data_IF_311190458567
#
_entry.id   IF_311190458567
#
_cell.length_a   1.000
_cell.length_b   1.000
_cell.length_c   1.000
_cell.angle_alpha   90.00
_cell.angle_beta   90.00
_cell.angle_gamma   90.00
#
_symmetry.space_group_name_H-M   'P 1'
#
loop_
_entity.id
_entity.type
_entity.pdbx_description
1 polymer ?
#
# COMPACT_ATOMS: atom_id res chain seq x y z
N UNK A 1 -15.57 22.54 -19.53
CA UNK A 1 -15.95 23.13 -18.81
C UNK A 1 -14.70 22.42 -17.75
N UNK A 2 -14.40 23.13 -16.78
CA UNK A 2 -13.03 23.11 -16.62
C UNK A 2 -13.13 21.74 -15.33
N UNK A 3 -11.78 20.93 -15.34
CA UNK A 3 -12.24 19.34 -14.06
C UNK A 3 -12.29 19.56 -12.84
N UNK A 4 -13.53 18.83 -12.50
CA UNK A 4 -14.08 19.17 -11.03
C UNK A 4 -13.14 18.84 -10.18
N UNK A 5 -11.98 17.91 -10.63
CA UNK A 5 -10.48 17.54 -9.66
C UNK A 5 -9.25 17.83 -10.77
N UNK A 6 -8.64 18.82 -10.90
CA UNK A 6 -7.53 18.85 -11.84
C UNK A 6 -6.67 17.80 -12.12
N UNK A 7 -5.78 18.09 -13.46
CA UNK A 7 -5.03 17.05 -13.65
C UNK A 7 -3.28 17.38 -13.44
N UNK A 8 -2.86 16.56 -12.94
CA UNK A 8 -1.34 16.80 -12.33
C UNK A 8 -0.45 17.18 -14.18
N UNK A 9 -0.84 16.77 -15.35
CA UNK A 9 -0.43 17.19 -15.98
C UNK A 9 -1.22 17.86 -16.92
N UNK A 10 -1.02 19.17 -17.75
CA UNK A 10 -2.29 19.45 -18.94
C UNK A 10 -2.01 19.16 -20.38
N UNK A 11 -2.71 18.05 -20.52
CA UNK A 11 -2.77 17.63 -21.48
C UNK A 11 -4.07 17.63 -21.80
N UNK A 12 -4.45 18.10 -23.04
CA UNK A 12 -5.84 18.67 -22.98
C UNK A 12 -6.04 16.83 -23.55
N UNK A 13 -7.20 16.12 -22.62
CA UNK A 13 -8.31 15.29 -23.21
C UNK A 13 -9.01 16.36 -24.24
N UNK A 14 -9.77 16.01 -25.15
CA UNK A 14 -11.07 16.64 -25.56
C UNK A 14 -12.37 16.58 -24.74
N UNK A 15 -12.84 18.06 -24.05
CA UNK A 15 -13.65 18.53 -22.73
C UNK A 15 -15.05 17.85 -23.95
N UNK A 16 -14.99 17.49 -25.08
CA UNK A 16 -16.75 17.50 -26.08
C UNK A 16 -17.35 16.48 -25.58
N UNK A 17 -16.98 15.15 -25.39
CA UNK A 17 -17.50 13.59 -25.09
C UNK A 17 -17.75 13.76 -23.50
N UNK A 18 -17.25 14.04 -22.58
CA UNK A 18 -17.34 14.14 -21.20
C UNK A 18 -18.30 15.16 -20.47
N UNK A 19 -19.84 14.57 -21.00
CA UNK A 19 -21.36 14.91 -20.07
C UNK A 19 -21.01 14.56 -18.53
N UNK A 20 -20.46 15.58 -17.68
CA UNK A 20 -20.08 15.32 -15.82
C UNK A 20 -21.80 14.41 -15.85
N UNK A 21 -21.29 13.47 -14.99
CA UNK A 21 -22.95 13.24 -14.19
C UNK A 21 -23.35 14.09 -13.38
N UNK A 22 -24.49 14.74 -13.88
CA UNK A 22 -24.92 16.21 -13.14
C UNK A 22 -25.07 15.92 -11.87
N UNK A 23 -24.65 14.58 -11.09
CA UNK A 23 -24.81 14.13 -9.70
C UNK A 23 -23.58 14.61 -8.54
N UNK A 24 -22.91 15.16 -9.53
CA UNK A 24 -21.33 14.97 -8.93
C UNK A 24 -20.79 16.87 -9.13
N UNK A 25 -21.35 17.49 -8.08
CA UNK A 25 -20.68 18.60 -7.67
C UNK A 25 -19.54 19.37 -6.99
N UNK A 26 -19.07 20.19 -7.42
CA UNK A 26 -18.04 21.54 -6.89
C UNK A 26 -18.17 21.29 -5.14
N UNK A 27 -19.48 20.93 -4.53
CA UNK A 27 -19.68 20.75 -3.53
C UNK A 27 -19.94 19.40 -2.85
N UNK A 28 -20.54 18.21 -3.62
CA UNK A 28 -20.15 17.00 -3.39
C UNK A 28 -18.98 15.97 -3.45
N UNK A 29 -18.21 16.84 -3.96
CA UNK A 29 -16.59 15.94 -4.49
C UNK A 29 -16.10 15.50 -3.99
N UNK A 30 -16.06 16.53 -2.48
CA UNK A 30 -15.09 15.38 -1.44
C UNK A 30 -15.67 14.21 -0.52
N UNK A 31 -16.85 14.54 -0.56
CA UNK A 31 -17.87 13.33 0.20
C UNK A 31 -17.92 12.06 -1.07
N UNK A 32 -18.32 12.63 -1.70
CA UNK A 32 -18.03 11.36 -3.15
C UNK A 32 -16.64 10.40 -3.59
N UNK A 33 -15.39 11.13 -3.33
CA UNK A 33 -14.42 10.38 -3.46
C UNK A 33 -14.13 9.20 -2.36
N UNK A 34 -14.49 9.40 -1.22
CA UNK A 34 -14.32 8.25 -0.34
C UNK A 34 -15.42 6.91 -0.83
N UNK A 35 -16.98 7.63 -1.37
CA UNK A 35 -17.97 6.43 -1.27
C UNK A 35 -17.48 5.88 -2.94
N UNK A 36 -17.05 6.25 -3.86
CA UNK A 36 -16.86 5.39 -5.07
C UNK A 36 -15.54 5.01 -4.51
N UNK A 37 -14.00 5.37 -4.28
CA UNK A 37 -13.28 4.24 -3.57
C UNK A 37 -13.85 3.28 -2.98
N UNK A 38 -14.67 3.09 -1.70
CA UNK A 38 -15.49 2.02 -1.26
C UNK A 38 -16.14 1.15 -2.41
N UNK A 39 -16.92 1.68 -3.31
CA UNK A 39 -17.57 0.52 -4.01
C UNK A 39 -16.91 -0.08 -4.71
N UNK A 40 -15.90 0.48 -5.20
CA UNK A 40 -14.63 -0.24 -6.07
C UNK A 40 -14.02 -1.12 -5.02
N UNK A 41 -13.39 -0.46 -3.85
CA UNK A 41 -12.94 -1.82 -2.85
C UNK A 41 -14.23 -3.06 -3.01
N UNK A 42 -15.22 -2.93 -3.14
CA UNK A 42 -16.08 -3.72 -2.69
C UNK A 42 -16.40 -4.35 -3.85
N UNK A 43 -16.29 -4.10 -4.93
CA UNK A 43 -15.76 -4.56 -6.49
C UNK A 43 -15.08 -5.83 -6.46
N UNK A 44 -13.62 -5.51 -6.20
CA UNK A 44 -12.84 -6.01 -5.15
C UNK A 44 -13.13 -7.18 -4.90
N UNK A 45 -13.66 -6.84 -3.64
CA UNK A 45 -14.26 -7.97 -2.31
C UNK A 45 -15.00 -9.11 -3.18
N UNK A 46 -15.98 -8.37 -4.11
CA UNK A 46 -16.62 -9.49 -5.04
C UNK A 46 -15.52 -10.66 -6.09
N UNK A 47 -15.24 -10.39 -6.81
CA UNK A 47 -13.66 -10.50 -7.15
C UNK A 47 -13.29 -11.58 -6.53
N UNK A 48 -12.82 -11.54 -5.36
CA UNK A 48 -11.81 -12.56 -4.57
C UNK A 48 -13.33 -13.60 -3.83
N UNK A 49 -14.46 -13.22 -3.75
CA UNK A 49 -15.53 -13.92 -3.37
C UNK A 49 -15.80 -15.20 -5.06
N UNK A 50 -15.71 -14.50 -5.87
CA UNK A 50 -15.75 -15.56 -7.48
C UNK A 50 -14.38 -15.99 -7.29
N UNK A 51 -13.26 -15.77 -6.71
CA UNK A 51 -11.98 -16.47 -6.86
C UNK A 51 -12.20 -17.44 -5.89
N UNK A 52 -12.47 -17.37 -4.95
CA UNK A 52 -12.83 -18.09 -3.84
C UNK A 52 -14.01 -19.63 -4.18
N UNK A 53 -14.65 -19.10 -4.46
CA UNK A 53 -15.80 -20.25 -5.29
C UNK A 53 -15.29 -20.99 -5.99
N UNK A 54 -14.33 -20.20 -7.29
CA UNK A 54 -13.24 -21.44 -8.14
C UNK A 54 -12.76 -21.85 -7.57
N UNK A 55 -12.19 -21.68 -6.57
CA UNK A 55 -11.19 -22.46 -6.22
C UNK A 55 -11.69 -23.83 -5.36
N UNK A 56 -13.45 -23.63 -4.66
CA UNK A 56 -13.86 -24.51 -4.10
C UNK A 56 -14.53 -25.85 -4.91
N UNK A 57 -14.59 -24.86 -6.56
CA UNK A 57 -15.53 -25.94 -7.11
C UNK A 57 -13.69 -26.62 -7.97
N UNK A 58 -12.93 -25.68 -8.09
CA UNK A 58 -12.25 -26.85 -8.35
C UNK A 58 -11.31 -28.06 -7.41
N UNK A 59 -11.55 -27.89 -5.83
CA UNK A 59 -11.08 -28.91 -4.71
C UNK A 59 -12.33 -30.25 -4.88
N UNK A 60 -13.40 -29.63 -5.08
CA UNK A 60 -14.18 -30.62 -5.16
C UNK A 60 -14.74 -31.30 -6.55
N UNK A 61 -14.31 -30.54 -7.98
CA UNK A 61 -14.53 -30.98 -9.67
C UNK A 61 -13.62 -32.41 -9.29
N UNK A 62 -14.18 -33.88 -9.06
CA UNK A 62 -13.41 -35.39 -9.20
C UNK A 62 -13.33 -35.53 -10.60
N UNK A 63 -12.38 -36.15 -11.14
CA UNK A 63 -11.72 -36.28 -12.66
C UNK A 63 -12.45 -36.26 -13.58
N UNK A 64 -13.63 -36.38 -14.01
CA UNK A 64 -14.24 -36.96 -14.76
C UNK A 64 -14.89 -35.66 -15.82
N UNK A 65 -15.70 -35.01 -14.99
CA UNK A 65 -16.03 -33.99 -15.80
C UNK A 65 -15.06 -33.15 -16.37
N UNK A 66 -14.27 -33.40 -17.40
CA UNK A 66 -13.31 -32.70 -17.68
C UNK A 66 -13.52 -31.62 -18.72
N UNK A 67 -14.33 -31.39 -19.77
CA UNK A 67 -14.23 -30.73 -20.57
C UNK A 67 -15.04 -29.26 -20.50
N UNK A 68 -16.50 -29.49 -20.69
CA UNK A 68 -17.59 -28.51 -20.52
C UNK A 68 -17.38 -27.79 -18.87
N UNK A 69 -16.54 -27.86 -17.97
CA UNK A 69 -16.56 -27.20 -16.55
C UNK A 69 -14.80 -26.61 -17.18
N UNK A 70 -14.34 -26.88 -17.73
CA UNK A 70 -13.25 -25.82 -18.18
C UNK A 70 -13.43 -24.74 -18.99
N UNK A 71 -14.33 -24.62 -19.90
CA UNK A 71 -14.62 -23.84 -20.62
C UNK A 71 -15.27 -22.30 -19.62
N UNK A 72 -15.97 -23.04 -19.10
CA UNK A 72 -16.97 -22.65 -17.89
C UNK A 72 -16.14 -21.79 -17.29
N UNK A 73 -15.18 -22.29 -16.91
CA UNK A 73 -13.75 -22.25 -15.98
C UNK A 73 -12.94 -21.01 -16.32
N UNK A 74 -12.59 -21.44 -17.40
CA UNK A 74 -11.34 -19.94 -18.11
C UNK A 74 -12.16 -18.90 -18.82
N UNK A 75 -13.88 -18.61 -18.75
CA UNK A 75 -14.59 -17.95 -19.15
C UNK A 75 -14.34 -16.81 -17.65
N UNK A 76 -15.02 -17.84 -16.52
CA UNK A 76 -14.84 -16.77 -15.23
C UNK A 76 -13.73 -16.75 -14.39
N UNK A 77 -12.80 -17.04 -15.01
CA UNK A 77 -11.18 -16.53 -14.75
C UNK A 77 -10.46 -15.44 -15.78
N UNK A 78 -10.92 -15.51 -16.74
CA UNK A 78 -11.17 -14.38 -17.97
C UNK A 78 -12.07 -12.94 -17.11
N UNK A 79 -13.64 -13.71 -16.78
CA UNK A 79 -14.06 -12.31 -16.28
C UNK A 79 -13.65 -11.55 -14.97
N UNK A 80 -12.92 -12.50 -14.35
CA UNK A 80 -12.33 -11.72 -12.77
C UNK A 80 -11.09 -10.67 -13.24
N UNK A 81 -10.24 -11.51 -14.03
CA UNK A 81 -9.10 -10.26 -14.85
C UNK A 81 -9.89 -9.28 -15.50
N UNK A 82 -11.11 -8.96 -16.00
CA UNK A 82 -11.52 -8.21 -16.68
C UNK A 82 -12.19 -7.38 -15.78
N UNK A 83 -12.55 -7.87 -15.18
CA UNK A 83 -13.30 -6.80 -13.79
C UNK A 83 -12.50 -6.04 -12.95
N UNK A 84 -11.25 -6.64 -12.88
CA UNK A 84 -9.97 -5.95 -12.33
C UNK A 84 -9.52 -4.89 -13.07
N UNK A 85 -8.96 -4.97 -14.41
CA UNK A 85 -8.70 -4.34 -15.48
C UNK A 85 -9.77 -2.91 -15.24
N UNK A 86 -10.95 -3.42 -15.39
CA UNK A 86 -11.96 -2.17 -15.16
C UNK A 86 -11.81 -1.24 -13.92
N UNK A 87 -11.20 -2.08 -12.56
CA UNK A 87 -11.23 -0.87 -11.23
C UNK A 87 -9.90 -0.50 -11.41
N UNK A 88 -8.78 -0.99 -11.87
CA UNK A 88 -7.17 0.01 -12.37
C UNK A 88 -7.71 0.72 -13.10
N UNK A 89 -8.63 1.08 -14.23
CA UNK A 89 -8.35 1.99 -15.22
C UNK A 89 -9.26 3.19 -14.16
N UNK A 90 -10.28 2.61 -13.62
CA UNK A 90 -10.86 3.91 -13.10
C UNK A 90 -9.77 4.40 -11.23
N UNK A 91 -8.86 3.43 -10.71
CA UNK A 91 -7.96 3.79 -10.02
C UNK A 91 -7.20 4.60 -10.77
N UNK A 92 -6.89 4.69 -11.94
CA UNK A 92 -5.46 5.36 -12.79
C UNK A 92 -6.11 7.03 -13.03
N UNK A 93 -7.33 6.90 -13.48
CA UNK A 93 -8.27 8.45 -13.09
C UNK A 93 -8.11 8.79 -12.29
N UNK A 94 -7.95 8.34 -10.39
CA UNK A 94 -7.95 8.77 -9.17
C UNK A 94 -6.16 9.21 -8.78
N UNK A 95 -5.54 8.36 -9.20
CA UNK A 95 -4.35 8.87 -9.31
C UNK A 95 -3.75 10.15 -10.09
N UNK A 96 -4.36 10.58 -11.47
CA UNK A 96 -4.19 11.46 -11.92
C UNK A 96 -4.65 13.07 -11.69
N UNK A 97 -5.77 12.32 -10.69
CA UNK A 97 -6.56 13.98 -10.24
C UNK A 97 -6.17 14.31 -9.09
N UNK A 98 -6.13 16.11 -8.95
CA UNK A 98 -5.64 16.61 -7.98
C UNK A 98 -6.71 16.89 -6.82
N UNK A 99 -6.40 15.29 -5.76
CA UNK A 99 -7.42 14.75 -4.96
C UNK A 99 -6.91 16.03 -3.77
N UNK A 100 -8.48 16.15 -2.62
CA UNK A 100 -8.23 17.09 -1.59
C UNK A 100 -6.98 15.93 -0.53
N UNK A 101 -6.48 17.08 0.10
CA UNK A 101 -5.45 16.45 1.05
C UNK A 101 -6.57 15.75 2.53
N UNK A 102 -6.38 14.51 2.81
CA UNK A 102 -7.11 14.25 4.12
C UNK A 102 -8.08 12.94 3.79
N UNK A 103 -9.38 12.60 4.13
CA UNK A 103 -10.22 11.34 3.40
C UNK A 103 -10.13 10.71 2.63
N UNK A 104 -9.74 11.93 1.61
CA UNK A 104 -10.57 11.26 0.03
C UNK A 104 -8.30 10.60 -0.34
N UNK A 105 -7.69 11.53 0.01
CA UNK A 105 -6.09 10.89 -0.22
C UNK A 105 -6.02 9.25 0.47
N UNK A 106 -6.53 9.25 1.11
CA UNK A 106 -7.07 8.17 2.56
C UNK A 106 -7.64 6.98 1.51
N UNK A 107 -8.76 7.36 1.22
CA UNK A 107 -9.72 6.47 0.48
C UNK A 107 -9.14 5.89 -1.22
N UNK A 108 -8.45 6.71 -1.65
CA UNK A 108 -7.56 6.36 -2.76
C UNK A 108 -6.12 5.62 -2.28
N UNK A 109 -5.44 5.65 -1.39
CA UNK A 109 -4.11 5.07 -1.03
C UNK A 109 -5.03 3.56 -0.31
N UNK A 110 -5.99 3.09 0.42
CA UNK A 110 -7.04 1.82 0.98
C UNK A 110 -7.40 1.57 -0.65
N UNK A 111 -7.90 1.96 -1.26
CA UNK A 111 -8.03 1.57 -2.84
C UNK A 111 -7.07 0.95 -3.65
N UNK A 112 -5.95 1.61 -3.55
CA UNK A 112 -4.54 1.14 -4.19
C UNK A 112 -4.01 -0.39 -3.96
N UNK A 113 -4.05 -0.18 -2.50
CA UNK A 113 -3.87 -1.29 -1.59
C UNK A 113 -4.51 -2.25 -2.09
N UNK A 114 -6.27 -2.02 -1.97
CA UNK A 114 -7.01 -3.48 -2.08
C UNK A 114 -6.94 -4.22 -3.60
N UNK A 115 -6.55 -3.05 -4.68
CA UNK A 115 -6.24 -3.42 -6.26
C UNK A 115 -5.04 -4.06 -5.86
N UNK A 116 -4.10 -3.88 -5.86
CA UNK A 116 -2.33 -4.60 -5.57
C UNK A 116 -3.11 -6.28 -4.48
N UNK A 117 -3.38 -5.65 -4.04
CA UNK A 117 -4.01 -7.24 -2.85
C UNK A 117 -4.51 -8.70 -3.65
N UNK A 118 -5.85 -7.66 -3.89
CA UNK A 118 -6.46 -8.49 -5.29
C UNK A 118 -5.54 -8.97 -6.09
N UNK A 119 -5.06 -8.33 -6.77
CA UNK A 119 -4.35 -8.72 -8.33
C UNK A 119 -3.31 -10.18 -7.60
N UNK A 120 -2.74 -9.86 -6.09
CA UNK A 120 -2.00 -10.60 -5.79
C UNK A 120 -2.45 -11.71 -5.41
N UNK A 121 -3.47 -12.09 -4.76
CA UNK A 121 -4.19 -13.00 -4.15
C UNK A 121 -4.90 -13.90 -5.68
N UNK A 122 -5.26 -12.94 -6.67
CA UNK A 122 -5.41 -13.71 -8.23
C UNK A 122 -4.15 -14.16 -8.47
N UNK A 123 -2.91 -13.78 -8.51
CA UNK A 123 -2.10 -14.28 -9.27
C UNK A 123 -1.43 -15.16 -8.57
N UNK A 124 -1.16 -15.29 -7.51
CA UNK A 124 -1.07 -16.71 -6.26
C UNK A 124 -1.91 -17.84 -6.93
N UNK A 125 -3.28 -17.51 -6.95
CA UNK A 125 -4.44 -18.35 -7.69
C UNK A 125 -3.44 -18.82 -9.26
N UNK A 126 -3.06 -17.92 -10.02
CA UNK A 126 -2.32 -18.52 -11.44
C UNK A 126 -0.92 -19.29 -11.35
N UNK A 127 -0.26 -18.91 -10.27
CA UNK A 127 1.20 -19.21 -10.09
C UNK A 127 0.69 -20.96 -9.32
N UNK A 128 -0.42 -21.06 -8.89
CA UNK A 128 -0.60 -22.54 -8.24
C UNK A 128 -1.17 -23.10 -9.60
N UNK A 129 -1.84 -23.01 -10.26
CA UNK A 129 -2.34 -23.41 -11.35
C UNK A 129 -1.94 -23.84 -12.85
N UNK A 130 -1.35 -22.93 -13.59
CA UNK A 130 -0.73 -22.98 -14.08
C UNK A 130 0.72 -23.63 -14.43
N UNK A 131 0.89 -24.45 -15.34
CA UNK A 131 1.88 -25.10 -15.69
C UNK A 131 2.86 -24.45 -17.11
N UNK A 132 4.18 -25.29 -16.96
CA UNK A 132 4.38 -24.67 -18.64
C UNK A 132 4.03 -25.30 -20.10
N UNK A 133 2.98 -26.44 -19.65
CA UNK A 133 2.87 -27.15 -20.55
C UNK A 133 1.10 -26.39 -21.01
N UNK A 134 0.57 -26.16 -19.66
CA UNK A 134 -0.95 -25.66 -19.45
C UNK A 134 -0.53 -24.08 -18.73
N UNK A 135 -0.43 -23.14 -19.79
CA UNK A 135 -0.41 -21.90 -18.88
C UNK A 135 -1.45 -21.24 -18.56
N UNK A 136 -2.51 -21.85 -17.82
CA UNK A 136 -3.98 -21.30 -17.88
C UNK A 136 -4.20 -18.92 -17.79
N UNK A 137 -3.29 -18.54 -17.08
CA UNK A 137 -3.17 -17.41 -17.09
C UNK A 137 -3.46 -16.76 -18.03
N UNK A 138 -2.87 -17.28 -19.34
CA UNK A 138 -2.92 -16.94 -20.90
C UNK A 138 -4.39 -16.58 -21.15
N UNK A 139 -4.77 -17.92 -20.58
CA UNK A 139 -6.19 -17.87 -21.28
C UNK A 139 -7.29 -16.99 -20.63
N UNK A 140 -7.19 -16.59 -19.40
CA UNK A 140 -7.26 -15.50 -18.30
C UNK A 140 -7.04 -13.85 -18.46
N UNK A 141 -5.92 -13.99 -19.69
CA UNK A 141 -5.55 -12.95 -20.26
C UNK A 141 -4.81 -11.80 -18.87
N UNK A 142 -4.35 -13.16 -18.02
CA UNK A 142 -2.92 -12.18 -17.13
C UNK A 142 -2.01 -11.51 -17.24
N UNK A 143 -1.72 -12.14 -18.16
CA UNK A 143 -0.46 -10.94 -18.64
C UNK A 143 -0.91 -9.47 -19.22
N UNK A 144 -2.04 -9.33 -19.93
CA UNK A 144 -2.38 -8.07 -20.17
C UNK A 144 -2.81 -7.17 -18.88
N UNK A 145 -3.53 -7.93 -18.18
CA UNK A 145 -3.58 -7.28 -16.95
C UNK A 145 -2.24 -6.67 -16.48
N UNK A 146 -1.04 -7.69 -16.14
CA UNK A 146 0.22 -7.38 -15.66
C UNK A 146 0.58 -5.76 -16.66
N UNK A 147 0.56 -5.82 -17.67
CA UNK A 147 0.85 -4.70 -18.60
C UNK A 147 0.40 -3.63 -18.54
N UNK A 148 -0.81 -3.62 -18.16
CA UNK A 148 -1.91 -2.42 -17.50
C UNK A 148 -1.11 -2.12 -16.16
N UNK A 149 -1.33 -2.82 -15.22
CA UNK A 149 -0.54 -2.79 -13.85
C UNK A 149 1.03 -1.98 -14.55
N UNK A 150 1.67 -2.76 -14.63
CA UNK A 150 3.34 -2.18 -14.73
C UNK A 150 2.90 -0.91 -15.79
N UNK A 151 2.89 -0.50 -16.75
CA UNK A 151 2.78 0.54 -17.72
C UNK A 151 1.77 1.55 -17.50
N UNK A 152 0.93 1.54 -16.87
CA UNK A 152 0.17 2.39 -16.45
C UNK A 152 -0.61 3.11 -14.95
N UNK A 153 -0.44 1.31 -14.24
CA UNK A 153 -0.88 1.98 -12.46
C UNK A 153 0.54 1.94 -12.14
N UNK A 154 1.51 1.53 -12.03
CA UNK A 154 2.44 2.01 -11.22
C UNK A 154 3.20 3.04 -11.68
N UNK A 155 3.43 3.37 -13.04
CA UNK A 155 3.81 5.11 -13.01
C UNK A 155 2.96 6.22 -12.32
N UNK A 156 1.40 6.36 -12.50
CA UNK A 156 0.56 6.81 -11.84
C UNK A 156 0.64 6.86 -10.30
N UNK A 157 1.25 5.73 -9.70
CA UNK A 157 1.13 5.65 -8.26
C UNK A 157 2.33 6.24 -7.92
N UNK A 158 3.57 6.31 -8.58
CA UNK A 158 4.80 6.45 -8.21
C UNK A 158 4.32 8.40 -8.40
N UNK A 159 3.66 8.94 -9.13
CA UNK A 159 3.76 9.97 -9.29
C UNK A 159 2.56 10.83 -8.32
N UNK A 160 1.88 10.04 -7.89
CA UNK A 160 0.62 9.87 -7.10
C UNK A 160 1.50 10.48 -5.46
N UNK A 161 2.37 9.39 -5.55
CA UNK A 161 2.72 9.51 -3.81
C UNK A 161 3.53 10.95 -4.32
N UNK A 162 4.54 10.74 -4.56
CA UNK A 162 5.38 12.28 -5.07
C UNK A 162 4.60 13.24 -5.07
N UNK A 163 3.28 13.53 -5.80
CA UNK A 163 2.34 15.09 -5.22
C UNK A 163 2.00 15.03 -3.75
N UNK A 164 1.70 13.68 -3.44
CA UNK A 164 1.32 13.52 -1.75
C UNK A 164 2.32 14.13 -0.93
N UNK A 165 3.90 13.57 -0.76
CA UNK A 165 4.80 14.06 -0.55
C UNK A 165 4.99 15.55 -0.92
N UNK A 166 4.95 15.86 -1.73
CA UNK A 166 5.20 17.25 -2.12
C UNK A 166 4.55 18.84 -2.06
N UNK A 167 2.92 18.62 -2.02
CA UNK A 167 2.47 19.69 -1.79
C UNK A 167 2.12 20.05 -0.58
N UNK A 168 2.90 20.72 0.57
CA UNK A 168 2.81 22.36 0.52
C UNK A 168 4.10 22.86 1.95
N UNK A 169 4.71 23.19 1.66
CA UNK A 169 5.17 24.25 2.75
C UNK A 169 3.85 24.31 4.15
N UNK A 170 4.84 24.67 5.36
CA UNK A 170 3.70 24.60 6.50
C UNK A 170 3.65 26.12 6.70
N UNK A 171 2.49 27.10 6.15
CA UNK A 171 2.66 28.31 6.08
C UNK A 171 1.94 28.30 8.05
N UNK A 172 0.92 27.56 8.53
CA UNK A 172 -0.50 28.50 8.95
C UNK A 172 0.31 27.51 10.32
N UNK A 173 0.63 28.22 11.36
CA UNK A 173 1.21 27.48 12.61
C UNK A 173 -0.06 26.21 13.23
N UNK A 174 -1.77 27.33 13.49
CA UNK A 174 -2.41 26.53 14.34
C UNK A 174 -2.87 25.18 13.36
N UNK A 175 -2.89 24.73 11.57
CA UNK A 175 -3.35 23.85 11.05
C UNK A 175 -2.07 23.07 11.82
N UNK A 176 -1.14 22.97 11.87
CA UNK A 176 0.33 21.83 12.06
C UNK A 176 -0.15 20.57 12.73
N UNK A 177 -0.47 20.76 13.77
CA UNK A 177 -1.06 19.28 14.55
C UNK A 177 -1.85 18.13 14.23
N UNK A 178 -2.37 18.74 13.41
CA UNK A 178 -3.84 17.93 12.39
C UNK A 178 -3.38 17.85 11.07
N UNK A 179 -2.32 18.41 10.12
CA UNK A 179 -2.11 17.93 9.19
C UNK A 179 -0.54 17.42 9.12
N UNK A 180 -0.16 17.71 10.16
CA UNK A 180 1.24 16.91 10.14
C UNK A 180 0.93 16.10 10.44
N UNK A 181 0.06 15.34 12.09
CA UNK A 181 -0.46 13.59 12.17
C UNK A 181 -1.05 12.97 10.64
N UNK A 182 -1.43 13.47 10.07
CA UNK A 182 -2.65 13.26 8.93
C UNK A 182 -0.97 13.29 8.12
N UNK A 183 -0.11 13.85 7.82
CA UNK A 183 1.16 13.36 7.15
C UNK A 183 1.85 11.83 7.15
N UNK A 184 2.50 12.27 8.10
CA UNK A 184 2.88 10.99 9.21
C UNK A 184 2.14 9.87 8.88
N UNK A 185 0.85 9.55 8.70
CA UNK A 185 0.15 8.62 8.36
C UNK A 185 -0.06 8.47 7.29
N UNK A 186 0.47 9.21 6.18
CA UNK A 186 0.52 8.59 4.98
C UNK A 186 2.00 8.56 4.42
N UNK A 187 2.94 8.62 5.46
CA UNK A 187 4.54 8.39 4.91
C UNK A 187 4.90 7.37 5.64
N UNK A 188 4.10 6.72 6.97
CA UNK A 188 4.38 5.61 7.76
C UNK A 188 3.53 4.33 7.98
N UNK A 189 2.38 4.80 7.05
CA UNK A 189 1.40 3.68 7.14
C UNK A 189 1.40 3.75 5.45
N UNK A 190 0.21 4.37 4.77
CA UNK A 190 -0.30 3.65 3.20
C UNK A 190 0.70 4.01 2.38
N UNK A 191 1.80 5.02 2.31
CA UNK A 191 2.66 4.70 1.40
C UNK A 191 3.53 3.38 1.41
N UNK A 192 4.26 2.78 2.52
CA UNK A 192 4.84 1.60 2.76
C UNK A 192 3.82 0.32 2.77
N UNK A 193 2.39 0.44 3.54
CA UNK A 193 1.82 -0.74 2.63
C UNK A 193 1.37 -0.71 0.84
N UNK A 194 1.13 0.38 0.25
CA UNK A 194 0.76 0.26 -0.59
C UNK A 194 2.24 -0.18 -1.85
N UNK A 195 3.40 0.15 -1.70
CA UNK A 195 4.75 -0.59 -1.98
C UNK A 195 5.13 -1.98 -1.67
N UNK A 196 4.74 -2.23 -0.71
CA UNK A 196 4.79 -3.71 -0.50
C UNK A 196 4.25 -4.56 -1.17
N UNK A 197 2.22 -4.48 -1.29
CA UNK A 197 1.83 -5.30 -2.23
C UNK A 197 2.40 -4.80 -3.66
N UNK A 198 2.71 -3.61 -4.20
CA UNK A 198 3.65 -3.50 -5.84
C UNK A 198 4.65 -4.28 -5.53
N UNK A 199 5.39 -4.15 -4.54
CA UNK A 199 7.01 -5.34 -4.70
C UNK A 199 6.62 -6.79 -4.41
N UNK A 200 5.29 -6.95 -3.76
CA UNK A 200 4.78 -8.59 -3.67
C UNK A 200 4.20 -9.00 -4.84
N UNK A 201 3.49 -8.01 -5.76
CA UNK A 201 2.95 -8.31 -7.14
C UNK A 201 4.07 -8.33 -8.32
N UNK A 202 5.15 -7.99 -8.06
CA UNK A 202 6.24 -7.68 -8.95
C UNK A 202 6.76 -9.29 -9.04
N UNK A 203 6.91 -9.81 -7.83
CA UNK A 203 7.43 -11.02 -7.04
C UNK A 203 6.41 -11.69 -7.55
N UNK A 204 5.19 -12.36 -7.44
CA UNK A 204 4.55 -13.37 -7.87
C UNK A 204 4.44 -13.07 -9.63
N UNK A 205 4.41 -12.07 -10.55
CA UNK A 205 4.34 -12.56 -11.43
C UNK A 205 5.59 -12.80 -12.18
N UNK A 206 6.75 -12.66 -11.42
CA UNK A 206 8.14 -12.87 -12.05
C UNK A 206 8.61 -14.59 -11.61
N UNK A 207 7.54 -14.50 -10.41
CA UNK A 207 7.33 -15.93 -9.85
C UNK A 207 6.92 -17.32 -11.07
N UNK A 208 5.83 -16.60 -11.55
CA UNK A 208 4.64 -17.13 -13.21
C UNK A 208 5.69 -17.20 -14.19
N UNK A 209 6.62 -16.14 -14.39
CA UNK A 209 6.89 -16.06 -15.78
C UNK A 209 8.01 -17.16 -15.58
N UNK A 210 8.90 -17.75 -14.82
CA UNK A 210 9.90 -18.34 -14.29
C UNK A 210 9.07 -19.98 -14.13
N UNK A 211 7.86 -20.15 -13.74
CA UNK A 211 7.49 -21.15 -14.04
C UNK A 211 6.92 -21.96 -15.04
N UNK A 212 6.57 -21.37 -15.93
CA UNK A 212 5.94 -20.81 -17.58
C UNK A 212 7.02 -20.61 -18.38
N UNK A 213 8.09 -20.63 -18.16
CA UNK A 213 9.04 -20.02 -18.74
C UNK A 213 8.84 -18.55 -19.92
N UNK A 214 8.09 -18.30 -19.70
CA UNK A 214 7.76 -16.78 -20.18
C UNK A 214 8.45 -15.69 -20.26
N UNK A 215 9.25 -15.30 -21.31
CA UNK A 215 9.89 -13.98 -21.23
C UNK A 215 9.71 -13.33 -21.31
N UNK A 216 8.66 -13.32 -22.22
CA UNK A 216 7.36 -11.89 -22.02
C UNK A 216 7.06 -10.86 -20.89
N UNK A 217 6.72 -12.17 -19.71
CA UNK A 217 5.80 -11.63 -18.57
C UNK A 217 7.00 -11.46 -17.52
N UNK A 218 8.40 -11.67 -17.76
CA UNK A 218 9.51 -11.35 -17.12
C UNK A 218 9.71 -9.94 -17.41
N UNK A 219 10.21 -10.21 -18.53
CA UNK A 219 10.81 -9.01 -19.22
C UNK A 219 10.00 -7.57 -18.88
N UNK A 220 8.26 -7.98 -19.03
CA UNK A 220 7.79 -6.46 -19.09
C UNK A 220 7.44 -5.87 -17.47
N UNK A 221 8.32 -6.64 -16.56
CA UNK A 221 7.72 -6.07 -15.21
C UNK A 221 9.35 -5.36 -14.78
N UNK A 222 9.17 -4.22 -14.93
CA UNK A 222 10.35 -2.79 -14.64
C UNK A 222 9.76 -2.42 -13.39
N UNK A 223 11.39 -2.56 -12.22
CA UNK A 223 10.92 -2.05 -10.92
C UNK A 223 10.70 -0.72 -10.83
N UNK A 224 9.50 -0.50 -11.18
CA UNK A 224 9.29 1.48 -10.87
C UNK A 224 10.17 1.37 -9.73
N UNK A 225 11.01 2.17 -9.22
CA UNK A 225 11.43 3.03 -8.31
C UNK A 225 11.39 2.63 -6.98
N UNK A 226 10.70 1.24 -6.43
CA UNK A 226 10.23 1.03 -5.65
C UNK A 226 11.23 1.75 -4.16
N UNK A 227 12.62 1.71 -4.50
CA UNK A 227 13.69 1.99 -3.32
C UNK A 227 13.93 3.51 -3.42
N UNK A 228 13.21 4.13 -4.03
CA UNK A 228 12.96 5.89 -4.10
C UNK A 228 12.37 5.86 -2.89
N UNK A 229 11.08 5.94 -2.77
CA UNK A 229 10.32 5.94 -1.74
C UNK A 229 10.60 4.98 -0.08
N UNK A 230 11.41 3.88 -0.43
CA UNK A 230 11.41 3.73 0.70
C UNK A 230 13.23 4.67 1.06
N UNK A 231 13.50 5.53 0.46
CA UNK A 231 14.65 6.28 0.70
C UNK A 231 14.31 7.74 1.19
N UNK A 232 13.11 7.96 0.82
CA UNK A 232 12.38 9.29 1.57
C UNK A 232 11.92 8.59 2.92
N UNK A 233 11.03 7.41 3.02
CA UNK A 233 10.78 7.12 4.06
C UNK A 233 11.99 7.03 5.64
N UNK A 234 12.72 6.29 4.89
CA UNK A 234 14.27 6.53 5.96
C UNK A 234 14.22 8.30 6.33
N UNK A 235 14.23 8.85 5.84
CA UNK A 235 15.17 10.50 5.88
C UNK A 235 13.49 10.97 6.49
N UNK A 236 12.37 10.77 6.61
CA UNK A 236 11.15 11.03 7.37
C UNK A 236 11.22 10.60 8.93
N UNK A 237 11.65 9.22 8.60
CA UNK A 237 11.89 8.97 10.24
C UNK A 237 13.08 9.31 10.77
N UNK A 238 14.06 9.65 9.76
CA UNK A 238 15.43 10.34 10.74
C UNK A 238 14.91 11.83 11.16
N UNK A 239 14.16 12.26 10.69
CA UNK A 239 13.45 13.93 11.08
C UNK A 239 12.41 13.95 12.13
N UNK A 240 12.13 12.51 12.16
CA UNK A 240 11.10 12.28 13.63
C UNK A 240 11.68 12.06 14.87
N UNK A 241 12.55 11.31 14.63
CA UNK A 241 13.36 10.94 15.70
C UNK A 241 14.38 12.14 16.19
N UNK A 242 14.71 12.95 15.66
CA UNK A 242 15.69 14.54 16.33
C UNK A 242 14.46 15.43 16.71
N UNK A 243 12.92 15.64 16.00
CA UNK A 243 12.09 16.52 16.66
C UNK A 243 11.98 15.75 17.75
N UNK A 244 11.54 14.11 18.58
CA UNK A 244 11.19 14.10 19.60
C UNK A 244 12.65 14.17 20.41
N UNK A 245 13.52 13.83 19.58
CA UNK A 245 14.97 14.32 20.92
C UNK A 245 15.23 15.80 20.74
N UNK A 246 14.74 16.74 20.60
CA UNK A 246 14.48 18.38 20.66
C UNK A 246 13.29 18.58 21.37
N UNK A 247 12.37 17.86 21.41
CA UNK A 247 11.21 18.16 22.29
C UNK A 247 11.18 17.80 24.11
N UNK A 248 12.74 17.48 24.56
CA UNK A 248 13.00 16.58 25.56
C UNK A 248 14.17 18.41 26.16
N UNK A 249 14.54 18.86 25.72
CA UNK A 249 15.46 19.87 25.63
C UNK A 249 15.23 21.64 26.02
N UNK A 250 13.60 21.94 26.51
CA UNK A 250 13.79 23.67 26.65
C UNK A 250 12.58 23.60 27.96
N UNK A 251 13.72 23.68 29.00
CA UNK A 251 13.15 24.51 30.62
C UNK A 251 14.07 24.80 30.88
N UNK A 252 13.76 26.41 31.31
CA UNK A 252 14.38 27.19 31.60
C UNK A 252 16.23 28.05 31.11
N UNK A 253 16.25 29.33 30.75
CA UNK A 253 17.10 29.63 30.63
C UNK A 253 17.21 31.06 32.02
N UNK A 254 18.26 31.20 32.04
CA UNK A 254 18.89 33.18 32.78
C UNK A 254 18.23 33.45 34.10
N UNK A 255 18.70 33.98 35.09
CA UNK A 255 19.33 34.41 36.06
C UNK A 255 19.25 34.65 37.37
N UNK A 256 20.04 35.10 38.41
CA UNK A 256 21.66 35.44 38.39
C UNK A 256 22.29 35.45 39.20
N UNK A 257 23.66 34.97 40.13
CA UNK A 257 24.12 35.24 41.37
C UNK A 257 23.65 34.83 42.80
N UNK A 258 25.02 34.78 44.02
CA UNK A 258 25.63 34.99 43.90
C UNK A 258 26.75 33.93 44.81
N UNK A 259 27.71 33.76 44.72
CA UNK A 259 29.08 33.69 46.15
C UNK A 259 29.33 32.21 46.87
N UNK A 260 30.45 31.33 46.18
CA UNK A 260 31.67 31.36 47.11
C UNK A 260 31.09 29.95 48.41
N UNK A 261 32.53 28.83 48.06
CA UNK A 261 33.12 28.52 49.08
C UNK A 261 32.32 26.79 49.62
N UNK A 262 33.10 25.58 49.63
CA UNK A 262 34.50 25.19 49.36
C UNK A 262 34.78 23.85 49.18
N UNK A 263 35.83 23.38 49.08
CA UNK A 263 36.95 22.39 49.14
C UNK A 263 35.94 20.88 50.00
N UNK A 264 36.32 19.68 49.56
CA UNK A 264 37.70 19.24 48.79
C UNK A 264 37.20 17.59 48.90
N UNK A 265 37.62 16.61 47.72
CA UNK A 265 38.49 14.86 48.48
C UNK A 265 37.80 13.93 47.51
N UNK A 266 38.17 13.47 46.65
CA UNK A 266 38.26 11.90 46.28
C UNK A 266 37.44 10.93 46.71
N UNK A 267 37.61 9.78 45.18
CA UNK A 267 37.44 8.90 44.86
C UNK A 267 37.26 7.69 45.91
N UNK A 268 37.17 6.45 45.47
CA UNK A 268 36.18 5.61 44.19
C UNK A 268 35.57 4.63 45.07
N UNK A 269 34.59 3.40 44.26
CA UNK A 269 33.76 2.70 45.31
C UNK A 269 34.10 1.19 45.89
N UNK A 270 33.33 0.92 46.90
CA UNK A 270 33.73 -1.01 46.96
C UNK A 270 32.89 -1.76 47.44
N UNK A 271 32.64 -2.81 46.84
CA UNK A 271 31.79 -3.58 46.75
C UNK A 271 31.31 -4.55 47.63
N UNK A 272 30.39 -5.09 48.43
CA UNK A 272 30.44 -6.11 49.60
C UNK A 272 29.66 -7.54 49.05
N UNK A 273 30.15 -8.30 49.31
CA UNK A 273 28.63 -10.06 49.16
C UNK A 273 28.63 -10.32 50.72
N UNK A 274 27.78 -11.02 50.81
CA UNK A 274 27.55 -12.48 51.65
C UNK A 274 26.42 -12.84 51.82
N UNK A 275 25.88 -14.03 51.00
CA UNK A 275 26.41 -15.47 51.55
C UNK A 275 25.70 -15.41 53.31
N UNK A 276 24.63 -15.99 53.53
CA UNK A 276 23.59 -17.68 53.05
C UNK A 276 22.93 -17.85 53.93
N UNK A 277 22.66 -19.09 54.76
CA UNK A 277 22.38 -19.87 53.67
C UNK A 277 21.52 -21.11 53.81
N UNK A 278 20.98 -22.15 53.08
CA UNK A 278 19.77 -23.03 53.29
C UNK A 278 18.32 -22.75 54.05
N UNK A 279 17.61 -23.73 54.40
CA UNK A 279 17.64 -25.22 53.37
C UNK A 279 16.11 -25.53 53.02
N UNK A 280 16.14 -27.04 52.36
CA UNK A 280 15.69 -27.86 51.98
C UNK A 280 14.09 -28.43 52.66
N UNK A 281 13.25 -28.78 51.79
CA UNK A 281 13.26 -30.06 50.66
C UNK A 281 12.36 -30.03 49.78
N UNK A 282 11.92 -30.76 48.77
CA UNK A 282 11.77 -32.15 48.44
C UNK A 282 10.30 -31.83 47.57
N UNK A 283 9.62 -31.99 47.07
CA UNK A 283 8.07 -32.35 46.18
C UNK A 283 7.66 -32.30 44.82
N UNK A 284 8.24 -32.92 44.06
CA UNK A 284 7.58 -33.37 42.51
C UNK A 284 7.39 -34.89 42.84
N UNK A 285 6.05 -35.13 42.13
CA UNK A 285 6.24 -35.73 40.64
C UNK A 285 4.70 -35.64 39.37
N UNK A 286 5.38 -34.85 38.26
CA UNK A 286 4.44 -35.73 36.97
C UNK A 286 2.74 -36.21 37.38
N UNK A 287 1.90 -35.24 37.15
CA UNK A 287 0.99 -35.91 35.70
C UNK A 287 1.78 -34.42 34.30
#
# INVERSE_FOLDING_TARGET
MPNNFGSFKSHKINESQLTPLRIITTWNRASMCPVLCQHLCNELNYVLLCLSRIKAELQASQRKIKTICQDRLKAREKAICHRIVLVILITISFTKAVIPLGQCTEAVFNLLYQVYHTINIVAKHFLARSTYQEPVYKQALLGKLSEVVNNQLSPNVSKFIMFVEHDRPLTDKEKKSTQLKNQTRRQASYIPRVVTELELFVNQITKLGKKCKDQNLINNLKLTSSRDFRLNIQKVQDMISKQNESDESDVETTNHDTSNESQENNQPPKKKRRSGSNDRSVGSPVY
#
